data_IF_011047393580
#
_entry.id   IF_011047393580
#
_cell.length_a   1.000
_cell.length_b   1.000
_cell.length_c   1.000
_cell.angle_alpha   90.00
_cell.angle_beta   90.00
_cell.angle_gamma   90.00
#
_symmetry.space_group_name_H-M   'P 1'
#
loop_
_entity.id
_entity.type
_entity.pdbx_description
1 polymer ?
#
# COMPACT_ATOMS: atom_id res chain seq x y z
N UNK A 1 44.80 -25.18 -10.97
CA UNK A 1 43.40 -24.19 -10.82
C UNK A 1 42.19 -25.11 -11.08
N UNK A 2 41.13 -24.66 -9.93
CA UNK A 2 39.91 -25.04 -9.80
C UNK A 2 39.12 -23.97 -10.26
N UNK A 3 38.33 -24.41 -11.38
CA UNK A 3 37.41 -23.35 -11.87
C UNK A 3 36.19 -23.14 -10.86
N UNK A 4 35.99 -22.05 -10.68
CA UNK A 4 34.87 -21.83 -9.38
C UNK A 4 33.50 -21.55 -10.47
N UNK A 5 32.50 -22.67 -10.41
CA UNK A 5 31.29 -22.42 -11.15
C UNK A 5 30.69 -21.42 -10.18
N UNK A 6 30.49 -20.24 -10.81
CA UNK A 6 29.55 -19.48 -9.74
C UNK A 6 28.28 -19.42 -10.89
N UNK A 7 26.93 -20.67 -10.00
CA UNK A 7 25.30 -20.11 -10.64
C UNK A 7 25.06 -18.80 -10.26
N UNK A 8 24.97 -17.92 -11.22
CA UNK A 8 23.57 -17.00 -10.92
C UNK A 8 21.90 -17.40 -11.24
N UNK A 9 21.48 -17.73 -9.98
CA UNK A 9 20.14 -17.81 -9.84
C UNK A 9 19.80 -16.65 -10.47
N UNK A 10 19.64 -16.42 -11.89
CA UNK A 10 18.57 -15.32 -12.04
C UNK A 10 16.89 -15.52 -11.60
N UNK A 11 16.57 -14.84 -10.79
CA UNK A 11 15.62 -14.93 -10.27
C UNK A 11 14.30 -14.07 -10.74
N UNK A 12 13.69 -14.53 -11.90
CA UNK A 12 12.60 -13.87 -12.91
C UNK A 12 11.73 -13.69 -11.92
N UNK A 13 11.23 -12.30 -11.71
CA UNK A 13 10.17 -11.82 -11.23
C UNK A 13 9.35 -11.43 -12.35
N UNK A 14 8.30 -12.67 -12.39
CA UNK A 14 7.44 -12.14 -13.63
C UNK A 14 6.42 -11.23 -12.43
N UNK A 15 6.47 -10.02 -13.17
CA UNK A 15 5.75 -8.79 -12.86
C UNK A 15 4.39 -9.43 -13.59
N UNK A 16 3.52 -10.00 -12.59
CA UNK A 16 1.99 -10.28 -13.19
C UNK A 16 1.38 -8.84 -12.41
N UNK A 17 1.01 -8.32 -13.96
CA UNK A 17 0.29 -7.07 -14.50
C UNK A 17 -1.00 -6.87 -13.51
N UNK A 18 -0.53 -5.91 -12.91
CA UNK A 18 -1.49 -5.66 -11.71
C UNK A 18 -2.42 -4.78 -12.07
N UNK A 19 -3.94 -5.24 -12.44
CA UNK A 19 -4.82 -3.92 -12.75
C UNK A 19 -5.82 -4.46 -11.70
N UNK A 20 -5.73 -3.09 -10.67
CA UNK A 20 -7.06 -2.84 -9.89
C UNK A 20 -8.42 -2.90 -10.80
N UNK A 21 -9.18 -3.93 -11.06
CA UNK A 21 -9.91 -3.31 -12.38
C UNK A 21 -10.09 -2.42 -13.18
N UNK A 22 -9.45 -1.95 -14.17
CA UNK A 22 -9.47 -0.98 -15.20
C UNK A 22 -10.01 -2.48 -16.28
N UNK A 23 -11.29 -1.75 -16.88
CA UNK A 23 -11.87 -3.04 -18.00
C UNK A 23 -10.77 -2.44 -19.44
N UNK A 24 -9.57 -1.95 -19.70
CA UNK A 24 -9.20 -2.13 -20.44
C UNK A 24 -7.99 -2.18 -20.42
N UNK A 25 -6.95 -2.41 -21.49
CA UNK A 25 -5.42 -3.15 -21.70
C UNK A 25 -4.63 -2.29 -21.33
N UNK A 26 -4.10 -1.84 -19.47
CA UNK A 26 -3.36 -0.88 -19.00
C UNK A 26 -1.65 -1.45 -18.63
N UNK A 27 -1.49 -2.57 -19.85
CA UNK A 27 0.20 -3.19 -19.84
C UNK A 27 1.62 -2.06 -19.62
N UNK A 28 0.86 -0.77 -20.74
CA UNK A 28 1.72 -0.16 -20.69
C UNK A 28 2.02 1.06 -19.51
N UNK A 29 0.93 1.38 -18.82
CA UNK A 29 0.90 1.55 -17.77
C UNK A 29 1.18 0.87 -16.79
N UNK A 30 1.25 -0.47 -16.38
CA UNK A 30 1.55 -1.16 -14.84
C UNK A 30 3.24 -1.03 -15.26
N UNK A 31 4.06 -0.98 -16.31
CA UNK A 31 5.14 -1.13 -16.72
C UNK A 31 5.56 0.38 -16.05
N UNK A 32 4.86 1.62 -15.82
CA UNK A 32 5.34 2.39 -15.73
C UNK A 32 5.78 2.66 -14.32
N UNK A 33 5.49 1.58 -13.46
CA UNK A 33 5.18 1.83 -12.12
C UNK A 33 4.31 3.30 -11.57
N UNK A 34 3.51 3.21 -10.43
CA UNK A 34 3.25 4.46 -10.03
C UNK A 34 1.79 4.51 -9.72
N UNK A 35 1.33 3.13 -9.53
CA UNK A 35 0.11 2.68 -8.54
C UNK A 35 -0.08 3.27 -7.13
N UNK A 36 -1.43 2.26 -6.42
CA UNK A 36 -1.27 2.43 -4.94
C UNK A 36 -1.01 1.08 -4.67
N UNK A 37 -0.75 0.51 -5.63
CA UNK A 37 -0.27 -1.13 -5.16
C UNK A 37 1.11 -1.00 -5.29
N UNK A 38 2.32 -0.13 -6.14
CA UNK A 38 3.39 -0.56 -6.29
C UNK A 38 3.70 0.42 -4.81
N UNK A 39 3.28 0.90 -4.37
CA UNK A 39 3.68 2.03 -3.03
C UNK A 39 3.09 1.07 -2.28
N UNK A 40 2.16 0.30 -1.90
CA UNK A 40 2.10 -0.46 -0.62
C UNK A 40 2.44 -1.48 -0.62
N UNK A 41 3.40 -2.21 -2.02
CA UNK A 41 4.05 -3.29 -2.41
C UNK A 41 5.85 -3.07 -1.82
N UNK A 42 6.02 -1.88 -1.87
CA UNK A 42 7.58 -1.09 -1.34
C UNK A 42 7.51 -1.12 0.10
N UNK A 43 6.34 -0.68 0.67
CA UNK A 43 6.07 -0.54 2.44
C UNK A 43 5.71 -1.72 3.21
N UNK A 44 5.28 -2.86 2.11
CA UNK A 44 4.96 -4.64 2.45
C UNK A 44 4.96 -5.35 1.78
N UNK A 45 6.34 -5.34 1.23
CA UNK A 45 6.99 -6.84 0.00
C UNK A 45 6.06 -7.78 -0.33
N UNK A 46 5.18 -8.56 1.14
CA UNK A 46 4.20 -9.39 0.98
C UNK A 46 3.09 -9.39 0.73
N UNK A 47 2.46 -8.02 0.42
CA UNK A 47 1.56 -7.65 0.16
C UNK A 47 0.91 -8.53 -1.14
N UNK A 48 -0.48 -9.42 -1.41
CA UNK A 48 -0.68 -9.77 -2.78
C UNK A 48 -1.26 -9.02 -3.45
N UNK A 49 -0.83 -8.88 -4.36
CA UNK A 49 -1.12 -7.52 -5.77
C UNK A 49 -2.36 -8.04 -6.27
N UNK A 50 -3.68 -7.94 -6.06
CA UNK A 50 -4.58 -8.42 -6.68
C UNK A 50 -4.86 -8.10 -8.52
N UNK A 51 -5.71 -9.03 -9.23
CA UNK A 51 -5.65 -8.72 -10.45
C UNK A 51 -7.01 -8.66 -11.23
N UNK A 52 -7.88 -8.99 -10.16
CA UNK A 52 -9.45 -8.52 -10.22
C UNK A 52 -9.96 -8.37 -8.75
N UNK A 53 -11.45 -7.98 -9.54
CA UNK A 53 -11.90 -7.91 -8.42
C UNK A 53 -12.28 -8.77 -7.02
N UNK A 54 -12.38 -9.92 -7.73
CA UNK A 54 -12.74 -10.65 -6.33
C UNK A 54 -11.32 -11.11 -5.68
N UNK A 55 -10.18 -11.03 -6.59
CA UNK A 55 -8.70 -11.00 -5.46
C UNK A 55 -9.31 -10.05 -4.53
N UNK A 56 -9.02 -8.65 -5.06
CA UNK A 56 -9.13 -7.19 -3.95
C UNK A 56 -10.35 -7.75 -3.49
N UNK A 57 -11.45 -8.02 -3.27
CA UNK A 57 -12.65 -8.41 -1.95
C UNK A 57 -12.53 -9.34 -1.57
N UNK A 58 -11.50 -10.53 -1.38
CA UNK A 58 -10.82 -11.15 -0.59
C UNK A 58 -9.91 -11.04 0.23
N UNK A 59 -9.15 -9.48 -0.40
CA UNK A 59 -8.05 -9.33 0.66
C UNK A 59 -8.96 -8.20 1.86
N UNK A 60 -9.63 -9.11 2.94
CA UNK A 60 -9.86 -8.79 4.12
C UNK A 60 -9.70 -9.78 5.42
N UNK A 61 -8.47 -10.15 5.25
CA UNK A 61 -7.90 -10.81 6.62
C UNK A 61 -8.27 -10.11 8.71
N UNK A 62 -8.58 -8.84 8.44
CA UNK A 62 -8.51 -8.22 9.71
C UNK A 62 -9.58 -7.75 9.68
N UNK A 63 -10.41 -7.83 11.09
CA UNK A 63 -11.84 -6.80 11.53
C UNK A 63 -11.25 -5.16 11.22
N UNK A 64 -12.19 -4.26 10.64
CA UNK A 64 -12.02 -2.86 10.47
C UNK A 64 -11.45 -2.35 12.04
N UNK A 65 -12.37 -2.61 12.91
CA UNK A 65 -11.92 -2.08 14.01
C UNK A 65 -10.54 -2.50 15.30
N UNK A 66 -9.90 -3.64 14.43
CA UNK A 66 -8.60 -3.97 15.00
C UNK A 66 -7.53 -3.68 14.38
N UNK A 67 -7.69 -2.59 13.07
CA UNK A 67 -6.67 -2.04 12.35
C UNK A 67 -5.70 -1.40 13.38
N UNK A 68 -4.77 -1.75 12.28
CA UNK A 68 -2.83 -0.98 13.32
C UNK A 68 -2.13 -0.74 12.53
N UNK A 69 -1.38 0.19 12.60
CA UNK A 69 -0.11 1.10 12.19
C UNK A 69 0.74 -0.47 11.35
N UNK A 70 0.83 0.15 9.47
CA UNK A 70 1.31 -1.10 8.99
C UNK A 70 0.47 -2.27 8.38
N UNK A 71 -0.93 -1.96 9.04
CA UNK A 71 -1.97 -2.66 7.86
C UNK A 71 -1.58 -2.22 6.43
N UNK A 72 -2.76 -2.34 5.96
CA UNK A 72 -3.65 -1.89 4.37
C UNK A 72 -4.84 -1.73 4.66
N UNK A 73 -4.85 -0.67 4.26
CA UNK A 73 -6.91 -0.08 4.53
C UNK A 73 -7.10 -0.33 2.95
N UNK A 74 -8.63 -0.75 2.32
CA UNK A 74 -8.84 -0.60 1.25
C UNK A 74 -10.21 0.08 1.34
N UNK A 75 -10.48 0.37 -0.12
CA UNK A 75 -10.84 1.59 -0.53
C UNK A 75 -11.83 1.17 -1.62
N UNK A 76 -13.41 0.93 -1.78
CA UNK A 76 -13.80 1.15 -2.76
C UNK A 76 -14.58 2.52 -3.29
N UNK A 77 -14.37 3.25 -4.26
CA UNK A 77 -14.33 3.97 -5.12
C UNK A 77 -15.17 4.28 -5.49
N UNK A 78 -15.79 3.03 -6.15
CA UNK A 78 -17.22 2.84 -6.83
C UNK A 78 -16.33 2.62 -8.44
N UNK A 79 -15.29 3.44 -8.93
CA UNK A 79 -14.99 3.27 -10.12
C UNK A 79 -13.99 2.20 -10.52
N UNK A 80 -12.93 2.54 -9.42
CA UNK A 80 -12.16 1.33 -8.94
C UNK A 80 -11.68 1.45 -7.48
N UNK A 81 -10.97 0.31 -7.22
CA UNK A 81 -10.33 -0.29 -5.93
C UNK A 81 -9.12 0.52 -5.26
N UNK A 82 -9.09 0.93 -4.42
CA UNK A 82 -7.53 2.03 -4.01
C UNK A 82 -7.09 1.40 -2.81
N UNK A 83 -5.56 1.24 -2.82
CA UNK A 83 -4.85 0.67 -1.29
C UNK A 83 -4.20 1.82 -1.06
N UNK A 84 -3.78 1.78 0.67
CA UNK A 84 -3.31 2.67 0.97
C UNK A 84 -2.98 2.51 2.36
N UNK A 85 -1.49 2.62 2.83
CA UNK A 85 -0.59 2.05 3.92
C UNK A 85 -1.35 2.99 4.84
N UNK A 86 -1.24 2.10 6.05
CA UNK A 86 -2.38 2.72 7.64
C UNK A 86 -0.55 3.12 8.03
N UNK A 87 -0.73 4.51 8.15
CA UNK A 87 0.83 5.50 9.28
C UNK A 87 -0.40 5.55 10.65
N UNK A 88 -1.12 6.21 11.20
CA UNK A 88 -1.52 5.69 12.44
C UNK A 88 -3.00 5.55 12.57
N UNK A 89 -3.12 5.02 13.47
CA UNK A 89 -4.46 5.06 14.04
C UNK A 89 -5.04 5.88 15.41
N UNK A 90 -6.06 6.48 15.06
CA UNK A 90 -6.23 7.27 15.97
C UNK A 90 -7.57 6.30 16.77
N UNK A 91 -7.51 6.38 18.24
CA UNK A 91 -8.70 6.20 19.02
C UNK A 91 -9.37 6.99 19.89
N UNK A 92 -10.33 6.46 20.33
CA UNK A 92 -10.93 7.36 20.95
C UNK A 92 -10.74 7.15 23.01
N UNK A 93 -11.44 8.08 23.60
CA UNK A 93 -11.12 7.89 24.81
C UNK A 93 -11.54 6.38 25.37
N UNK A 94 -11.76 5.58 25.23
CA UNK A 94 -12.23 3.96 24.95
C UNK A 94 -11.22 3.04 24.59
N UNK A 95 -10.74 3.58 23.83
CA UNK A 95 -9.35 3.10 23.21
C UNK A 95 -10.04 1.93 21.69
N UNK A 96 -10.79 2.37 21.18
CA UNK A 96 -11.11 2.06 19.88
C UNK A 96 -11.01 2.98 18.56
N UNK A 97 -10.74 2.26 17.72
CA UNK A 97 -10.03 3.18 16.82
C UNK A 97 -11.32 3.56 15.83
N UNK A 98 -11.04 4.90 15.44
CA UNK A 98 -12.27 5.89 15.14
C UNK A 98 -11.57 6.62 13.70
N UNK A 99 -10.71 6.67 13.63
CA UNK A 99 -9.66 7.31 11.72
C UNK A 99 -8.45 6.56 12.06
N UNK A 100 -8.04 6.52 10.89
CA UNK A 100 -6.29 6.44 10.02
C UNK A 100 -5.90 7.65 9.46
N UNK A 101 -4.71 7.96 9.78
CA UNK A 101 -3.90 8.27 8.67
C UNK A 101 -2.52 7.30 7.63
N UNK A 102 -3.06 7.62 6.14
CA UNK A 102 -2.69 6.60 5.44
C UNK A 102 -2.06 7.64 4.80
N UNK A 103 -0.52 6.46 3.98
CA UNK A 103 0.45 6.87 2.92
C UNK A 103 -0.08 6.31 1.62
N UNK A 104 0.09 6.58 0.80
CA UNK A 104 -0.70 6.04 -0.48
C UNK A 104 -0.01 6.94 -1.91
N UNK A 105 0.20 6.23 -3.14
CA UNK A 105 -0.05 6.99 -4.47
C UNK A 105 -0.56 6.76 -5.27
N UNK A 106 -0.96 7.78 -6.70
CA UNK A 106 -1.75 7.86 -7.53
C UNK A 106 -3.41 7.80 -6.84
N UNK A 107 -3.12 8.87 -5.51
CA UNK A 107 -5.04 9.15 -5.05
C UNK A 107 -4.57 10.13 -5.63
N UNK A 108 -5.86 10.73 -6.18
CA UNK A 108 -5.98 11.94 -6.57
C UNK A 108 -7.30 12.15 -7.20
N UNK A 109 -7.45 13.84 -8.04
CA UNK A 109 -8.86 13.64 -9.11
C UNK A 109 -8.07 12.86 -10.39
N UNK A 110 -9.69 12.78 -11.21
CA UNK A 110 -9.52 12.46 -12.82
C UNK A 110 -8.94 13.56 -13.45
N UNK A 111 -7.60 12.88 -14.59
CA UNK A 111 -6.63 13.98 -14.93
C UNK A 111 -7.42 14.37 -16.63
N UNK A 112 -7.30 15.68 -16.41
CA UNK A 112 -7.92 16.50 -17.42
C UNK A 112 -6.90 16.26 -19.04
N UNK A 113 -7.96 16.12 -20.14
CA UNK A 113 -7.40 15.64 -21.11
C UNK A 113 -6.42 16.69 -21.88
N UNK A 114 -5.88 17.93 -21.25
CA UNK A 114 -5.17 19.12 -21.43
C UNK A 114 -3.78 18.64 -20.29
N UNK A 115 -3.96 18.21 -19.04
CA UNK A 115 -2.72 17.60 -18.23
C UNK A 115 -2.04 16.40 -19.00
N UNK A 116 -3.12 15.29 -19.73
CA UNK A 116 -2.79 14.35 -19.90
C UNK A 116 -1.90 14.81 -21.43
N UNK A 117 -2.31 15.31 -22.10
CA UNK A 117 -1.38 15.79 -23.14
C UNK A 117 0.25 16.31 -22.92
N UNK A 118 0.01 17.31 -21.90
CA UNK A 118 1.15 17.55 -21.14
C UNK A 118 2.23 16.93 -20.83
N UNK A 119 2.22 15.66 -20.05
CA UNK A 119 2.84 14.62 -19.27
C UNK A 119 3.19 13.21 -20.17
N UNK A 120 2.01 12.59 -21.24
CA UNK A 120 2.60 11.98 -21.59
C UNK A 120 1.90 11.46 -22.94
N UNK A 121 2.38 10.43 -23.71
CA UNK A 121 2.20 10.45 -25.00
C UNK A 121 1.59 8.96 -25.22
N UNK A 122 1.17 8.54 -26.26
CA UNK A 122 0.53 9.47 -27.55
C UNK A 122 -0.64 10.92 -27.32
N UNK A 123 -0.37 11.77 -27.50
CA UNK A 123 -1.03 12.83 -27.59
C UNK A 123 -2.35 13.34 -27.54
N UNK A 124 -3.26 12.07 -27.73
CA UNK A 124 -4.96 11.74 -28.63
C UNK A 124 -6.05 11.50 -27.23
N UNK A 125 -6.98 11.46 -27.88
CA UNK A 125 -7.91 11.58 -26.82
C UNK A 125 -8.39 10.38 -26.82
N UNK A 126 -8.36 9.35 -27.41
CA UNK A 126 -8.46 8.04 -26.70
C UNK A 126 -7.67 7.06 -26.26
N UNK A 127 -6.24 7.55 -26.12
CA UNK A 127 -4.87 7.11 -25.10
C UNK A 127 -5.56 7.76 -23.60
N UNK A 128 -6.04 9.48 -24.07
CA UNK A 128 -6.46 10.08 -22.45
C UNK A 128 -7.78 9.01 -21.87
N UNK A 129 -8.51 8.56 -22.61
CA UNK A 129 -9.71 7.69 -22.11
C UNK A 129 -9.27 6.05 -21.52
N UNK A 130 -8.21 5.69 -22.39
CA UNK A 130 -7.49 4.76 -22.17
C UNK A 130 -7.09 4.55 -20.56
N UNK A 131 -6.38 5.96 -20.37
CA UNK A 131 -5.77 6.52 -19.10
C UNK A 131 -6.70 6.45 -17.79
N UNK A 132 -7.25 7.23 -18.13
CA UNK A 132 -9.06 7.34 -17.28
C UNK A 132 -9.27 6.03 -16.66
N UNK A 133 -9.36 4.83 -17.83
CA UNK A 133 -10.15 3.76 -17.44
C UNK A 133 -9.16 2.91 -16.49
N UNK A 134 -7.83 3.11 -16.92
CA UNK A 134 -6.51 1.78 -16.29
C UNK A 134 -6.42 3.06 -14.70
N UNK A 135 -7.32 4.01 -14.04
CA UNK A 135 -7.01 4.23 -12.67
C UNK A 135 -5.93 5.41 -12.62
N UNK A 136 -5.33 5.77 -14.01
CA UNK A 136 -4.10 6.96 -13.71
C UNK A 136 -5.20 8.73 -13.43
N UNK A 137 -4.65 8.96 -11.96
CA UNK A 137 -5.28 10.32 -11.89
C UNK A 137 -4.27 10.98 -11.84
N UNK A 138 -4.52 12.74 -11.73
CA UNK A 138 -3.78 14.37 -11.77
C UNK A 138 -2.49 13.82 -10.88
N UNK A 139 -2.15 12.66 -10.24
CA UNK A 139 -1.00 12.49 -9.22
C UNK A 139 -0.78 11.00 -9.08
N UNK A 140 -0.64 10.35 -10.60
CA UNK A 140 -0.12 9.69 -11.09
C UNK A 140 1.34 9.46 -10.58
N UNK A 141 1.90 8.44 -10.37
CA UNK A 141 3.47 8.52 -9.66
C UNK A 141 3.35 9.42 -8.64
N UNK A 142 2.43 10.53 -8.15
CA UNK A 142 2.69 10.71 -6.54
C UNK A 142 2.28 9.95 -5.47
N UNK A 143 3.44 10.59 -4.71
CA UNK A 143 2.92 10.22 -2.88
C UNK A 143 1.83 11.12 -2.18
N UNK A 144 0.95 11.13 -1.66
CA UNK A 144 0.47 11.51 -0.49
C UNK A 144 0.25 11.21 0.68
N UNK A 145 0.28 11.75 1.31
CA UNK A 145 -0.54 11.33 2.97
C UNK A 145 -1.74 12.09 3.40
N UNK A 146 -2.97 11.10 3.49
CA UNK A 146 -3.83 11.60 3.92
C UNK A 146 -4.21 11.23 5.98
N UNK A 147 -4.71 12.84 5.80
CA UNK A 147 -4.74 12.17 7.55
C UNK A 147 -6.44 11.97 8.45
N UNK A 148 -6.40 11.89 9.14
CA UNK A 148 -8.27 11.49 10.22
C UNK A 148 -9.21 11.33 9.14
N UNK A 149 -8.85 10.18 7.89
CA UNK A 149 -9.61 9.29 7.47
C UNK A 149 -10.76 8.25 8.09
N UNK A 150 -11.66 8.90 8.70
CA UNK A 150 -13.27 7.97 9.03
C UNK A 150 -13.25 6.69 9.04
N UNK A 151 -12.74 5.43 9.73
CA UNK A 151 -12.94 4.11 9.67
C UNK A 151 -13.95 3.73 8.89
N UNK A 152 -15.14 4.59 9.35
CA UNK A 152 -15.90 4.10 8.18
C UNK A 152 -16.39 4.09 6.64
N UNK A 153 -15.22 4.72 6.36
CA UNK A 153 -14.86 5.06 5.09
C UNK A 153 -14.40 3.90 4.56
N UNK A 154 -13.29 2.84 5.40
CA UNK A 154 -12.67 1.58 4.85
C UNK A 154 -13.51 0.84 4.69
N UNK A 155 -12.98 0.03 3.39
CA UNK A 155 -13.88 -1.35 3.17
C UNK A 155 -13.80 -2.66 3.34
N UNK A 156 -12.15 -2.67 3.59
CA UNK A 156 -11.53 -3.39 4.57
C UNK A 156 -10.00 -3.11 4.78
N UNK A 157 -9.81 -4.03 5.96
CA UNK A 157 -8.10 -4.45 6.48
C UNK A 157 -7.49 -5.59 5.83
N UNK A 158 -6.39 -5.28 5.61
CA UNK A 158 -5.52 -6.29 5.21
C UNK A 158 -4.08 -5.97 6.34
N UNK A 159 -3.90 -7.20 6.63
CA UNK A 159 -2.82 -7.16 7.23
C UNK A 159 -1.58 -8.11 7.01
N UNK A 160 -0.19 -7.71 7.08
CA UNK A 160 0.66 -9.06 6.86
C UNK A 160 0.88 -9.67 7.90
N UNK A 161 0.87 -11.09 7.83
CA UNK A 161 1.13 -11.69 8.52
C UNK A 161 2.36 -11.74 8.93
N UNK A 162 2.24 -11.70 10.16
CA UNK A 162 3.22 -11.84 11.36
C UNK A 162 4.53 -13.00 11.56
N UNK A 163 5.54 -13.05 11.05
CA UNK A 163 6.39 -13.94 10.52
C UNK A 163 6.50 -14.67 12.37
N UNK A 164 5.93 -15.50 12.57
CA UNK A 164 5.20 -16.25 13.89
C UNK A 164 7.00 -17.10 14.05
N UNK A 165 7.81 -16.22 15.50
CA UNK A 165 8.66 -16.58 15.75
C UNK A 165 8.19 -18.02 16.05
N UNK A 166 8.62 -19.02 15.49
CA UNK A 166 8.46 -20.73 16.45
C UNK A 166 8.28 -20.74 17.92
N UNK A 167 7.32 -20.55 18.78
CA UNK A 167 6.53 -20.41 20.24
C UNK A 167 5.39 -21.00 19.60
N UNK A 168 5.20 -22.35 20.22
CA UNK A 168 4.34 -23.47 20.50
C UNK A 168 2.84 -23.01 20.81
N UNK A 169 1.54 -23.03 20.72
CA UNK A 169 0.47 -23.60 21.03
C UNK A 169 0.02 -22.70 22.55
N UNK A 170 -1.11 -22.32 22.42
CA UNK A 170 -2.65 -22.11 23.42
C UNK A 170 -2.32 -20.92 24.30
N UNK A 171 -4.04 -20.33 23.59
CA UNK A 171 -4.58 -19.41 24.92
C UNK A 171 -3.65 -18.28 25.70
N UNK A 172 -4.54 -17.20 25.52
CA UNK A 172 -4.62 -15.85 25.99
C UNK A 172 -3.20 -14.91 25.88
N UNK A 173 -2.92 -13.71 26.18
CA UNK A 173 -2.33 -12.75 26.55
C UNK A 173 -1.62 -11.40 25.82
N UNK A 174 -2.51 -10.15 26.00
CA UNK A 174 -2.11 -8.74 25.83
C UNK A 174 -0.13 -9.20 26.13
N UNK A 175 0.61 -9.07 25.18
CA UNK A 175 1.92 -8.80 25.46
C UNK A 175 2.65 -8.16 23.69
N UNK A 176 2.16 -6.63 23.30
CA UNK A 176 3.05 -5.66 22.15
C UNK A 176 2.83 -4.90 22.77
N UNK A 177 3.46 -4.72 23.91
CA UNK A 177 4.26 -3.58 24.53
C UNK A 177 5.52 -3.95 24.78
N UNK A 178 6.72 -3.66 24.30
CA UNK A 178 8.14 -3.54 24.26
C UNK A 178 9.14 -3.73 23.11
N UNK A 179 9.27 -3.34 21.80
CA UNK A 179 10.06 -3.03 20.29
C UNK A 179 10.03 -1.59 20.34
N UNK A 180 9.20 -0.73 20.66
CA UNK A 180 9.24 0.54 20.72
C UNK A 180 9.65 1.66 21.72
N UNK A 181 9.91 0.92 23.13
CA UNK A 181 10.60 2.06 23.77
C UNK A 181 12.14 1.91 23.93
N UNK A 182 12.48 1.01 23.26
CA UNK A 182 14.37 0.85 23.18
C UNK A 182 15.00 1.77 22.17
N UNK A 183 14.33 2.27 21.03
CA UNK A 183 14.22 2.96 19.98
C UNK A 183 14.39 4.61 20.20
N UNK A 184 13.57 4.79 21.41
CA UNK A 184 13.24 6.69 22.39
C UNK A 184 14.75 6.64 22.81
N UNK A 185 15.24 5.83 23.98
CA UNK A 185 15.67 5.77 24.62
C UNK A 185 17.54 5.59 23.74
N UNK A 186 17.60 5.54 22.92
CA UNK A 186 18.54 5.79 22.37
C UNK A 186 18.80 7.37 22.06
N UNK A 187 17.73 7.88 20.93
CA UNK A 187 17.46 8.99 20.70
C UNK A 187 17.77 10.41 21.74
N UNK A 188 17.17 9.76 23.16
CA UNK A 188 17.35 10.70 24.26
C UNK A 188 19.06 11.03 24.54
N UNK A 189 19.34 10.07 24.80
CA UNK A 189 21.08 10.12 25.14
C UNK A 189 22.13 10.30 23.93
N UNK A 190 21.87 10.80 22.94
CA UNK A 190 22.55 11.42 22.20
C UNK A 190 22.37 13.14 21.88
N UNK A 191 21.59 13.58 22.53
CA UNK A 191 21.27 14.97 22.23
C UNK A 191 21.51 15.73 23.58
N UNK A 192 22.23 14.85 24.35
CA UNK A 192 22.64 15.29 25.66
C UNK A 192 24.15 15.67 25.98
N UNK A 193 24.86 14.98 25.11
CA UNK A 193 26.49 15.21 24.67
C UNK A 193 27.00 15.93 23.80
N UNK A 194 25.95 17.18 23.34
CA UNK A 194 26.32 18.45 22.86
C UNK A 194 25.57 19.35 23.11
N UNK A 195 25.69 20.25 24.78
CA UNK A 195 25.74 21.58 24.77
C UNK A 195 27.11 21.57 26.22
#
# INVERSE_FOLDING_TARGET
>A
MRLFSIIQTAMVITVLNTTCYAGCNCTDWVKRDGYCVDYVKSRIPTFPVPNNVAEIAALKNKKIQEVEEGDVAIFDLGNYWHVSYVEKVHKDLQGNATAIDVSEMNFGGQISLLEYKNKWSPKNEDEWKRALCCGVTNKYDQTSLRNDISLNTVKQIWSPAVAASEGGGGVYGNTVVNKFTEVLNRFIQSTWKEL
#
